data_IF_972435305337
#
_entry.id   IF_972435305337
#
_cell.length_a   1.000
_cell.length_b   1.000
_cell.length_c   1.000
_cell.angle_alpha   90.00
_cell.angle_beta   90.00
_cell.angle_gamma   90.00
#
_symmetry.space_group_name_H-M   'P 1'
#
loop_
_entity.id
_entity.type
_entity.pdbx_description
1 polymer ?
#
# COMPACT_ATOMS: atom_id res chain seq x y z
N UNK A 1 -10.51 -0.92 3.38
CA UNK A 1 -10.95 -2.22 4.63
C UNK A 1 -9.87 -2.71 5.23
N UNK A 2 -9.10 -3.72 4.34
CA UNK A 2 -7.88 -4.47 5.21
C UNK A 2 -6.74 -3.61 5.48
N UNK A 3 -6.35 -2.96 5.21
CA UNK A 3 -5.48 -1.76 5.65
C UNK A 3 -5.80 -0.98 7.27
N UNK A 4 -6.98 -0.77 7.36
CA UNK A 4 -7.67 -0.05 8.05
C UNK A 4 -7.86 -0.97 9.66
N UNK A 5 -8.56 -2.53 8.89
CA UNK A 5 -8.45 -3.55 10.29
C UNK A 5 -6.84 -4.06 10.87
N UNK A 6 -6.08 -4.02 9.89
CA UNK A 6 -4.48 -4.28 10.12
C UNK A 6 -4.24 -3.09 11.38
N UNK A 7 -4.53 -1.56 10.86
CA UNK A 7 -4.32 -1.01 12.19
C UNK A 7 -4.64 -0.91 13.63
N UNK A 8 -5.67 -1.79 13.20
CA UNK A 8 -6.55 -1.56 14.50
C UNK A 8 -6.02 -2.88 15.82
N UNK A 9 -5.65 -4.14 14.69
CA UNK A 9 -4.88 -5.04 15.35
C UNK A 9 -3.55 -5.29 15.38
N UNK A 10 -2.82 -4.12 15.47
CA UNK A 10 -1.37 -4.16 15.73
C UNK A 10 -0.79 -2.77 15.18
N UNK A 11 0.33 -2.71 15.51
CA UNK A 11 1.12 -1.20 15.60
C UNK A 11 0.81 -0.76 13.85
N UNK A 12 0.50 0.48 14.14
CA UNK A 12 0.35 1.38 13.39
C UNK A 12 1.80 1.62 11.91
N UNK A 13 2.75 1.24 12.97
CA UNK A 13 4.60 1.30 12.56
C UNK A 13 4.90 0.27 11.90
N UNK A 14 4.35 -0.72 12.44
CA UNK A 14 4.58 -2.17 11.76
C UNK A 14 3.87 -2.17 10.48
N UNK A 15 1.79 -1.81 10.34
CA UNK A 15 1.54 -2.00 9.51
C UNK A 15 2.43 -1.52 8.17
N UNK A 16 2.68 0.18 8.34
CA UNK A 16 3.19 1.01 7.35
C UNK A 16 4.61 0.55 6.58
N UNK A 17 5.69 -0.15 7.60
CA UNK A 17 6.74 -0.75 7.14
C UNK A 17 6.43 -2.32 6.25
N UNK A 18 5.83 -3.09 6.95
CA UNK A 18 5.17 -4.35 6.05
C UNK A 18 4.59 -3.96 4.67
N UNK A 19 3.39 -2.55 5.09
CA UNK A 19 3.15 -2.22 3.48
C UNK A 19 3.38 -1.69 2.37
N UNK A 20 5.18 -1.70 2.86
CA UNK A 20 6.18 -0.94 2.07
C UNK A 20 6.68 -1.48 1.16
N UNK A 21 6.80 -2.68 1.37
CA UNK A 21 6.79 -4.13 0.63
C UNK A 21 6.06 -4.23 -0.84
N UNK A 22 5.24 -3.46 -0.96
CA UNK A 22 4.00 -3.27 -1.97
C UNK A 22 4.54 -3.57 -3.41
N UNK A 23 6.18 -2.65 -3.47
CA UNK A 23 6.67 -3.13 -4.94
C UNK A 23 6.90 -4.53 -5.50
N UNK A 24 7.33 -5.24 -4.51
CA UNK A 24 7.44 -6.54 -4.65
C UNK A 24 6.01 -7.16 -5.50
N UNK A 25 4.92 -7.71 -4.71
CA UNK A 25 3.67 -7.77 -5.00
C UNK A 25 3.45 -7.12 -6.44
N UNK A 26 3.32 -5.29 -6.75
CA UNK A 26 3.12 -5.16 -7.77
C UNK A 26 4.41 -5.55 -9.18
N UNK A 27 5.79 -5.59 -9.01
CA UNK A 27 6.68 -6.48 -10.06
C UNK A 27 6.09 -7.75 -10.10
N UNK A 28 5.42 -8.32 -9.20
CA UNK A 28 5.40 -9.75 -9.39
C UNK A 28 3.93 -9.95 -10.49
N UNK A 29 2.93 -9.23 -10.40
CA UNK A 29 1.86 -8.85 -10.57
C UNK A 29 1.77 -8.24 -12.16
N UNK A 30 3.03 -7.34 -12.74
CA UNK A 30 3.20 -6.70 -13.66
C UNK A 30 3.73 -7.32 -14.47
N UNK A 31 4.81 -8.28 -14.00
CA UNK A 31 5.04 -9.43 -14.77
C UNK A 31 4.14 -10.49 -15.35
N UNK A 32 2.98 -10.45 -14.83
CA UNK A 32 1.86 -11.56 -14.95
C UNK A 32 0.92 -11.04 -15.92
N UNK A 33 0.23 -9.73 -15.67
CA UNK A 33 -0.64 -9.05 -16.07
C UNK A 33 -0.48 -8.15 -17.29
N UNK A 34 1.23 -7.54 -16.97
CA UNK A 34 1.27 -6.24 -17.97
C UNK A 34 2.54 -6.79 -18.66
N UNK A 35 2.89 -8.13 -18.52
CA UNK A 35 4.54 -8.62 -19.15
C UNK A 35 5.62 -7.92 -18.95
N UNK A 36 5.79 -6.91 -17.64
CA UNK A 36 7.19 -5.98 -17.77
C UNK A 36 7.96 -7.18 -17.39
N UNK A 37 9.61 -6.96 -18.17
CA UNK A 37 10.24 -7.88 -17.48
C UNK A 37 10.78 -7.49 -16.13
N UNK A 38 10.93 -8.85 -15.44
CA UNK A 38 11.84 -8.87 -14.06
C UNK A 38 13.32 -9.05 -14.34
N UNK A 39 13.51 -7.64 -13.63
CA UNK A 39 15.31 -8.14 -13.80
C UNK A 39 16.10 -8.47 -12.38
N UNK A 40 17.13 -8.87 -12.74
CA UNK A 40 18.01 -9.86 -11.47
C UNK A 40 17.89 -8.78 -10.37
N UNK A 41 18.61 -7.52 -10.29
CA UNK A 41 17.99 -6.99 -9.38
C UNK A 41 16.92 -7.00 -8.43
N UNK A 42 15.39 -6.62 -8.87
CA UNK A 42 14.43 -6.82 -8.41
C UNK A 42 14.52 -7.95 -7.42
N UNK A 43 14.64 -9.27 -8.03
CA UNK A 43 15.10 -10.03 -7.11
C UNK A 43 15.98 -10.59 -6.00
N UNK A 44 17.22 -9.57 -5.86
CA UNK A 44 17.97 -9.39 -4.42
C UNK A 44 17.20 -8.67 -3.97
N UNK A 45 16.37 -7.07 -4.06
CA UNK A 45 15.68 -6.56 -3.43
C UNK A 45 14.61 -7.08 -2.65
N UNK A 46 13.68 -7.87 -3.26
CA UNK A 46 12.85 -8.96 -2.93
C UNK A 46 13.45 -9.74 -1.50
N UNK A 47 14.36 -10.16 -1.91
CA UNK A 47 15.01 -11.43 -0.63
C UNK A 47 15.52 -10.32 0.19
N UNK A 48 15.88 -9.11 0.29
CA UNK A 48 16.62 -8.29 1.54
C UNK A 48 15.20 -7.63 1.68
N UNK A 49 13.75 -7.17 1.54
CA UNK A 49 13.33 -6.87 1.45
C UNK A 49 12.48 -7.78 2.71
N UNK A 50 12.07 -8.79 2.23
CA UNK A 50 11.36 -10.05 3.08
C UNK A 50 11.99 -10.56 4.35
N UNK A 51 13.71 -10.56 4.10
CA UNK A 51 14.45 -10.89 5.77
C UNK A 51 14.24 -9.83 6.34
N UNK A 52 13.97 -8.52 5.87
CA UNK A 52 13.87 -7.18 6.56
C UNK A 52 12.46 -7.35 7.43
N UNK A 53 11.27 -7.40 6.47
CA UNK A 53 10.11 -8.28 7.22
C UNK A 53 9.80 -9.08 8.51
N UNK A 54 10.54 -10.19 8.05
CA UNK A 54 10.99 -11.32 8.93
C UNK A 54 11.44 -10.51 10.51
N UNK A 55 12.83 -9.42 10.19
CA UNK A 55 13.10 -9.15 11.23
C UNK A 55 11.86 -8.26 12.28
N UNK A 56 11.14 -7.60 11.83
CA UNK A 56 10.34 -7.01 12.38
C UNK A 56 9.61 -7.38 12.72
N UNK A 57 8.97 -8.56 11.97
CA UNK A 57 7.67 -9.22 12.91
C UNK A 57 8.33 -9.98 13.74
N UNK A 58 9.82 -10.24 14.05
CA UNK A 58 10.39 -10.75 15.27
C UNK A 58 9.76 -12.36 15.50
N UNK A 59 9.37 -13.06 15.36
CA UNK A 59 8.15 -14.79 15.11
C UNK A 59 8.60 -15.15 16.75
N UNK A 60 10.02 -14.86 17.10
CA UNK A 60 10.16 -15.38 18.44
C UNK A 60 9.38 -13.90 19.55
N UNK A 61 9.01 -12.65 19.33
CA UNK A 61 8.33 -12.63 20.16
C UNK A 61 6.80 -12.41 20.27
N UNK A 62 6.30 -12.70 21.03
CA UNK A 62 4.80 -12.94 21.13
C UNK A 62 3.82 -11.64 21.13
N UNK A 63 4.87 -10.34 20.87
CA UNK A 63 3.82 -9.18 20.92
C UNK A 63 3.05 -8.21 19.90
N UNK A 64 3.19 -9.06 18.51
CA UNK A 64 2.38 -8.48 16.87
C UNK A 64 1.61 -9.54 16.71
N UNK A 65 0.01 -9.36 16.78
CA UNK A 65 -0.47 -10.08 15.89
C UNK A 65 -0.32 -10.90 14.62
N UNK A 66 -0.73 -11.75 15.21
CA UNK A 66 -0.57 -12.46 13.29
C UNK A 66 -1.66 -12.30 12.50
N UNK A 67 -3.11 -12.05 13.10
CA UNK A 67 -4.49 -11.27 12.08
C UNK A 67 -3.27 -10.16 11.95
N UNK A 68 -3.35 -9.35 11.99
CA UNK A 68 -2.84 -7.90 11.67
C UNK A 68 -1.59 -8.14 10.32
N UNK A 69 -0.46 -8.36 10.54
CA UNK A 69 0.25 -8.98 10.37
C UNK A 69 -0.57 -9.64 8.29
N UNK A 70 -1.37 -10.49 8.89
CA UNK A 70 -1.81 -11.18 7.40
C UNK A 70 -2.98 -10.40 6.95
N UNK A 71 -3.53 -8.91 7.51
CA UNK A 71 -4.44 -8.43 7.30
C UNK A 71 -4.09 -7.21 5.88
N UNK A 72 -2.55 -7.10 6.68
CA UNK A 72 -1.44 -6.10 6.11
C UNK A 72 -0.97 -6.59 4.71
N UNK A 73 -0.76 -8.05 4.82
CA UNK A 73 -0.44 -8.55 3.62
C UNK A 73 -1.48 -8.50 2.26
N UNK A 74 -2.37 -9.23 2.78
CA UNK A 74 -4.13 -8.95 2.22
C UNK A 74 -4.15 -7.06 1.52
N UNK A 75 -3.90 -6.55 2.06
CA UNK A 75 -3.90 -5.37 1.51
C UNK A 75 -2.89 -4.49 0.63
N UNK A 76 -1.91 -5.14 1.28
CA UNK A 76 -0.57 -4.82 -0.01
C UNK A 76 -1.28 -5.50 -1.08
N UNK A 77 -1.26 -7.37 -1.24
CA UNK A 77 -1.73 -7.69 -2.05
C UNK A 77 -2.75 -6.79 -3.18
N UNK A 78 -3.91 -6.72 -2.60
CA UNK A 78 -5.37 -6.15 -2.82
C UNK A 78 -4.71 -5.20 -4.10
N UNK A 79 -3.87 -3.83 -2.87
CA UNK A 79 -3.00 -2.57 -3.35
C UNK A 79 -2.65 -3.07 -4.74
N UNK A 80 -1.15 -4.02 -5.02
CA UNK A 80 -0.47 -3.90 -5.81
C UNK A 80 -1.82 -4.68 -6.91
N UNK A 81 -2.63 -5.29 -6.95
CA UNK A 81 -3.32 -5.62 -7.97
C UNK A 81 -4.10 -4.01 -8.77
N UNK A 82 -4.85 -3.57 -7.98
CA UNK A 82 -5.30 -2.30 -8.09
C UNK A 82 -4.09 -1.64 -8.89
N UNK A 83 -2.75 -1.40 -8.69
CA UNK A 83 -2.42 -0.54 -8.72
C UNK A 83 -2.14 -1.05 -10.63
N UNK A 84 -1.89 -2.48 -10.41
CA UNK A 84 -1.36 -3.41 -11.69
C UNK A 84 -2.43 -2.95 -12.91
N UNK A 85 -3.58 -3.34 -12.46
CA UNK A 85 -4.74 -3.16 -13.02
C UNK A 85 -5.18 -1.88 -13.50
N UNK A 86 -4.57 -0.73 -12.72
CA UNK A 86 -4.93 0.59 -13.24
C UNK A 86 -4.39 1.18 -13.99
N UNK A 87 -2.63 0.69 -14.08
CA UNK A 87 -1.83 1.17 -15.40
C UNK A 87 -2.43 0.57 -16.54
N UNK A 88 -3.09 -0.41 -17.12
CA UNK A 88 -3.51 -0.55 -18.10
C UNK A 88 -4.99 -0.30 -18.56
N UNK A 89 -5.27 0.86 -17.70
CA UNK A 89 -6.09 1.67 -17.74
C UNK A 89 -6.00 3.12 -17.95
N UNK A 90 -4.89 3.54 -16.91
CA UNK A 90 -4.55 4.78 -17.48
C UNK A 90 -3.69 4.97 -18.46
N UNK A 91 -2.96 3.74 -19.05
CA UNK A 91 -2.78 3.95 -20.88
C UNK A 91 -3.58 4.38 -22.16
N UNK A 92 -4.85 4.10 -21.98
CA UNK A 92 -5.99 3.99 -22.46
C UNK A 92 -6.90 5.49 -22.24
N UNK A 93 -7.41 5.91 -20.86
CA UNK A 93 -7.97 6.56 -20.39
C UNK A 93 -6.95 7.99 -19.37
N UNK A 94 -5.80 7.81 -19.52
CA UNK A 94 -5.36 8.79 -18.37
C UNK A 94 -5.46 8.27 -16.61
N UNK A 95 -4.44 8.64 -16.14
CA UNK A 95 -4.36 8.62 -14.78
C UNK A 95 -5.47 9.14 -13.96
N UNK A 96 -5.75 10.85 -14.33
CA UNK A 96 -7.04 11.39 -13.58
C UNK A 96 -8.10 10.85 -13.72
N UNK A 97 -8.55 10.53 -15.17
CA UNK A 97 -9.74 9.82 -15.43
C UNK A 97 -9.94 8.62 -14.36
N UNK A 98 -8.95 7.38 -14.28
CA UNK A 98 -8.87 6.44 -13.61
C UNK A 98 -9.34 6.49 -12.45
N UNK A 99 -8.72 7.64 -12.07
CA UNK A 99 -8.70 7.83 -10.39
C UNK A 99 -9.92 8.06 -9.93
N UNK A 100 -10.81 8.74 -10.98
CA UNK A 100 -11.46 9.50 -10.17
C UNK A 100 -13.09 8.42 -10.61
N UNK A 101 -12.91 7.69 -11.38
CA UNK A 101 -13.99 6.50 -11.67
C UNK A 101 -13.79 5.53 -10.79
N UNK A 102 -12.80 5.15 -10.49
CA UNK A 102 -12.00 4.63 -9.58
C UNK A 102 -12.57 4.54 -8.10
N UNK A 103 -12.33 6.10 -7.46
CA UNK A 103 -13.08 6.30 -6.66
C UNK A 103 -14.80 6.42 -6.28
N UNK A 104 -15.34 7.11 -7.58
CA UNK A 104 -16.59 6.96 -7.75
C UNK A 104 -16.87 5.42 -7.58
N UNK A 105 -16.90 4.58 -8.28
CA UNK A 105 -17.28 2.95 -8.11
C UNK A 105 -16.91 2.19 -6.83
N UNK A 106 -15.48 2.28 -5.87
CA UNK A 106 -15.91 2.19 -4.53
C UNK A 106 -16.30 2.98 -3.74
N UNK A 107 -17.12 4.28 -3.84
CA UNK A 107 -17.59 4.83 -3.02
C UNK A 107 -19.33 4.59 -3.21
N UNK A 108 -19.12 3.98 -4.07
CA UNK A 108 -20.54 3.37 -4.86
C UNK A 108 -20.76 1.64 -4.09
N UNK A 109 -19.54 1.07 -3.84
CA UNK A 109 -19.64 -0.43 -3.52
C UNK A 109 -19.57 -0.09 -2.11
N UNK A 110 -18.47 0.62 -1.46
CA UNK A 110 -18.95 0.60 0.28
C UNK A 110 -20.09 0.91 0.52
N UNK A 111 -21.28 1.66 0.02
CA UNK A 111 -22.59 2.28 0.07
C UNK A 111 -23.39 1.29 0.43
N UNK A 112 -23.09 0.61 -0.71
CA UNK A 112 -23.76 -0.73 -0.90
C UNK A 112 -23.54 -1.92 -0.06
N UNK A 113 -22.51 -2.09 0.65
CA UNK A 113 -22.10 -3.07 1.47
C UNK A 113 -22.35 -2.48 3.18
N UNK A 114 -22.15 -1.06 3.46
CA UNK A 114 -22.95 -0.30 4.33
C UNK A 114 -24.62 -0.53 4.55
N UNK A 115 -25.47 -0.51 3.36
CA UNK A 115 -26.96 -0.40 3.14
C UNK A 115 -27.17 -2.44 3.83
N UNK A 116 -26.39 -3.40 2.98
CA UNK A 116 -26.18 -4.65 3.09
C UNK A 116 -26.40 -4.46 5.00
N UNK A 117 -25.38 -4.54 5.49
CA UNK A 117 -24.69 -4.17 6.90
C UNK A 117 -26.19 -4.33 7.66
N UNK A 118 -26.86 -3.70 7.48
CA UNK A 118 -28.29 -3.02 8.11
C UNK A 118 -29.29 -4.29 7.88
N UNK A 119 -29.18 -5.26 6.77
CA UNK A 119 -30.13 -6.19 6.94
C UNK A 119 -30.11 -6.76 7.56
N UNK A 120 -31.04 -7.62 8.33
CA UNK A 120 -31.23 -8.48 9.47
C UNK A 120 -30.60 -10.02 9.62
N UNK A 121 -30.85 -10.19 8.19
CA UNK A 121 -30.66 -11.90 7.97
C UNK A 121 -28.50 -11.60 7.86
N UNK A 122 -28.24 -10.74 7.23
CA UNK A 122 -26.73 -10.40 7.11
C UNK A 122 -25.69 -10.07 8.12
N UNK A 123 -26.59 -9.50 9.53
CA UNK A 123 -26.61 -8.74 10.68
C UNK A 123 -26.52 -9.97 11.39
N UNK A 124 -27.60 -11.03 11.39
CA UNK A 124 -27.57 -12.75 12.40
C UNK A 124 -26.05 -12.91 11.80
N UNK A 125 -25.97 -13.51 10.65
CA UNK A 125 -24.77 -14.17 10.01
C UNK A 125 -23.54 -13.55 10.54
N UNK A 126 -23.43 -12.05 10.56
CA UNK A 126 -21.90 -11.03 10.51
C UNK A 126 -21.93 -11.81 11.98
N UNK A 127 -22.91 -11.30 12.81
CA UNK A 127 -22.70 -11.79 14.81
C UNK A 127 -22.53 -13.39 15.17
N UNK A 128 -23.01 -13.85 13.67
CA UNK A 128 -22.68 -15.56 14.23
C UNK A 128 -21.08 -15.78 14.05
N UNK A 129 -20.42 -15.02 13.08
CA UNK A 129 -19.17 -15.52 12.62
C UNK A 129 -17.84 -14.64 13.45
N UNK A 130 -18.66 -13.94 14.79
CA UNK A 130 -17.89 -12.79 15.49
C UNK A 130 -17.55 -11.54 14.42
N UNK A 131 -17.75 -11.59 13.74
CA UNK A 131 -17.22 -10.49 12.62
C UNK A 131 -18.65 -9.08 13.13
N UNK A 132 -18.06 -8.51 14.16
CA UNK A 132 -19.09 -7.56 14.77
C UNK A 132 -18.62 -6.05 14.33
N UNK A 133 -17.29 -5.66 14.11
CA UNK A 133 -17.15 -4.55 13.10
C UNK A 133 -17.39 -4.01 12.14
N UNK A 134 -18.26 -5.44 11.34
CA UNK A 134 -18.92 -5.12 9.85
C UNK A 134 -20.33 -5.41 10.21
N UNK A 135 -20.96 -5.25 11.44
CA UNK A 135 -22.13 -5.12 11.92
C UNK A 135 -22.67 -3.77 11.53
N UNK A 136 -24.17 -3.09 11.27
CA UNK A 136 -24.83 -2.17 11.47
C UNK A 136 -23.76 -1.21 11.26
N UNK A 137 -23.02 -0.96 10.15
CA UNK A 137 -22.05 0.06 9.98
C UNK A 137 -22.56 1.14 9.98
N UNK A 138 -22.37 2.27 10.70
CA UNK A 138 -23.00 3.84 10.76
C UNK A 138 -22.61 4.48 9.78
N UNK A 139 -23.52 5.31 9.54
CA UNK A 139 -23.12 5.95 7.72
C UNK A 139 -22.12 7.50 8.66
N UNK A 140 -23.15 8.01 9.46
CA UNK A 140 -22.46 9.37 9.89
C UNK A 140 -21.70 8.91 11.42
N UNK A 141 -21.17 8.21 11.90
CA UNK A 141 -20.84 8.60 13.17
C UNK A 141 -19.19 9.05 13.40
N UNK A 142 -19.18 9.62 13.97
CA UNK A 142 -17.46 10.03 13.75
C UNK A 142 -17.00 10.91 13.52
N UNK A 143 -18.25 11.58 12.51
CA UNK A 143 -18.22 12.93 12.34
C UNK A 143 -18.48 14.20 13.25
N UNK A 144 -17.40 14.43 13.87
CA UNK A 144 -17.39 15.90 14.93
C UNK A 144 -16.11 17.21 14.63
N UNK A 145 -16.96 17.96 15.04
CA UNK A 145 -15.82 18.84 14.94
C UNK A 145 -14.56 18.84 14.91
N UNK A 146 -14.12 18.51 16.22
CA UNK A 146 -12.48 18.04 15.89
C UNK A 146 -12.22 17.24 15.15
N UNK A 147 -12.61 16.57 14.42
CA UNK A 147 -12.37 15.09 13.49
C UNK A 147 -12.06 15.71 11.94
N UNK A 148 -12.91 16.99 11.85
CA UNK A 148 -13.55 17.10 10.45
C UNK A 148 -11.95 17.57 9.41
N UNK A 149 -11.25 18.38 10.64
CA UNK A 149 -9.85 18.74 9.79
C UNK A 149 -8.47 17.68 9.08
N UNK A 150 -8.82 16.65 10.14
CA UNK A 150 -8.27 15.68 10.02
C UNK A 150 -8.54 14.60 8.30
N UNK A 151 -10.15 14.64 8.64
CA UNK A 151 -10.92 13.66 7.39
C UNK A 151 -10.61 14.60 6.36
N UNK A 152 -10.59 15.54 6.35
CA UNK A 152 -10.64 16.92 4.77
C UNK A 152 -9.10 16.46 4.66
N UNK A 153 -8.34 16.17 5.31
CA UNK A 153 -7.16 16.69 5.03
C UNK A 153 -6.58 14.94 4.00
N UNK A 154 -7.24 13.37 4.78
CA UNK A 154 -7.45 12.39 4.40
C UNK A 154 -7.95 12.48 3.20
N UNK A 155 -8.74 12.81 3.01
CA UNK A 155 -9.90 13.22 2.06
C UNK A 155 -9.05 13.49 0.65
N UNK A 156 -8.58 14.93 1.00
CA UNK A 156 -8.23 16.06 -0.26
C UNK A 156 -6.92 15.62 -0.13
N UNK A 157 -5.64 15.36 0.36
CA UNK A 157 -4.40 15.39 0.09
C UNK A 157 -4.18 13.81 -0.12
N UNK A 158 -4.06 13.18 0.96
CA UNK A 158 -4.06 11.43 1.13
C UNK A 158 -4.87 10.78 0.12
N UNK A 159 -5.94 10.70 -0.20
CA UNK A 159 -6.43 9.78 -0.65
C UNK A 159 -7.06 10.30 -2.46
N UNK A 160 -7.34 11.85 -2.63
CA UNK A 160 -7.39 12.74 -3.82
C UNK A 160 -6.23 12.76 -4.65
N UNK A 161 -5.08 13.77 -3.95
CA UNK A 161 -4.27 13.81 -4.78
C UNK A 161 -3.03 13.36 -4.52
N UNK A 162 -2.93 12.08 -3.51
CA UNK A 162 -1.85 11.21 -3.45
C UNK A 162 -2.50 9.83 -4.57
N UNK A 163 -3.59 9.98 -5.00
CA UNK A 163 -3.92 8.84 -5.87
C UNK A 163 -3.94 8.91 -7.04
N UNK A 164 -3.88 10.68 -7.37
CA UNK A 164 -4.45 11.08 -8.48
C UNK A 164 -2.16 11.28 -9.04
N UNK A 165 -1.49 11.84 -8.30
CA UNK A 165 -0.40 12.17 -8.45
C UNK A 165 0.16 10.11 -8.80
N UNK A 166 -0.02 9.37 -8.13
CA UNK A 166 0.40 8.30 -8.46
C UNK A 166 -0.01 7.21 -9.69
N UNK A 167 -1.34 7.98 -10.00
CA UNK A 167 -1.58 7.18 -11.26
C UNK A 167 -1.19 7.85 -12.26
N UNK A 168 -1.17 9.33 -12.25
CA UNK A 168 -0.03 9.99 -12.99
C UNK A 168 0.95 9.65 -13.24
N UNK A 169 2.02 9.43 -12.28
CA UNK A 169 3.04 9.11 -12.44
C UNK A 169 3.32 7.46 -13.31
N UNK A 170 2.42 6.71 -12.88
CA UNK A 170 2.10 5.44 -13.92
C UNK A 170 1.97 5.46 -15.12
N UNK A 171 1.08 6.59 -15.82
CA UNK A 171 0.75 7.05 -16.73
C UNK A 171 1.80 7.03 -17.46
N UNK A 172 2.30 8.15 -17.22
CA UNK A 172 4.30 8.61 -17.48
C UNK A 172 5.26 8.06 -17.30
N UNK A 173 5.11 6.36 -17.12
CA UNK A 173 6.42 5.41 -16.66
C UNK A 173 5.43 4.39 -16.58
N UNK A 174 6.83 3.66 -15.61
CA UNK A 174 5.85 1.67 -15.78
C UNK A 174 5.10 1.49 -14.27
N UNK A 175 4.60 0.67 -14.27
CA UNK A 175 3.79 0.22 -12.78
C UNK A 175 5.16 -0.25 -11.77
N UNK A 176 5.92 -0.55 -12.28
CA UNK A 176 7.36 -0.93 -11.50
C UNK A 176 8.00 0.63 -10.65
N UNK A 177 8.07 1.14 -12.05
CA UNK A 177 8.96 2.86 -11.43
C UNK A 177 8.08 3.98 -10.37
N UNK A 178 6.33 3.36 -11.05
CA UNK A 178 6.07 4.60 -9.69
C UNK A 178 5.62 3.57 -8.75
N UNK A 179 6.18 2.73 -8.45
CA UNK A 179 5.28 1.53 -6.96
C UNK A 179 7.44 2.26 -6.25
N UNK A 180 8.33 2.81 -6.77
CA UNK A 180 9.72 3.19 -5.93
C UNK A 180 9.02 4.43 -4.63
N UNK A 181 8.28 4.73 -4.69
CA UNK A 181 8.04 6.12 -4.06
C UNK A 181 6.69 5.26 -2.68
N UNK A 182 7.02 3.85 -2.82
CA UNK A 182 6.66 3.22 -1.24
C UNK A 182 7.78 3.19 -0.61
N UNK A 183 9.07 2.96 -1.25
CA UNK A 183 9.99 2.88 -0.45
C UNK A 183 10.56 4.01 0.41
N UNK A 184 9.86 5.13 0.61
CA UNK A 184 10.01 6.18 1.23
C UNK A 184 8.93 5.49 2.78
N UNK A 185 8.51 5.08 2.86
CA UNK A 185 7.06 4.09 4.05
C UNK A 185 7.81 3.94 4.81
N UNK A 186 8.87 2.85 4.93
CA UNK A 186 9.74 2.29 6.02
C UNK A 186 10.17 3.19 6.91
N UNK A 187 10.46 4.30 6.02
CA UNK A 187 11.31 5.33 7.16
C UNK A 187 10.34 6.72 7.91
N UNK A 188 9.49 6.82 6.83
CA UNK A 188 8.18 7.77 6.82
C UNK A 188 7.58 7.52 7.89
N UNK A 189 7.09 6.15 8.36
CA UNK A 189 5.79 5.84 8.82
C UNK A 189 6.08 5.57 10.08
N UNK A 190 7.43 4.69 10.95
CA UNK A 190 7.63 4.69 11.94
C UNK A 190 8.01 6.02 12.65
N UNK A 191 8.57 7.01 12.11
CA UNK A 191 9.40 8.92 12.53
C UNK A 191 7.81 9.47 12.72
N UNK A 192 6.98 8.68 11.98
CA UNK A 192 5.80 10.18 12.33
C UNK A 192 4.50 8.99 13.45
N UNK A 193 5.00 7.59 13.40
CA UNK A 193 4.09 7.14 14.28
C UNK A 193 4.59 7.60 15.81
N UNK A 194 6.22 7.80 16.03
CA UNK A 194 7.04 7.91 17.44
C UNK A 194 6.25 9.19 17.56
N UNK A 195 6.43 10.48 16.50
CA UNK A 195 6.07 11.40 16.86
C UNK A 195 4.22 12.07 17.00
N UNK A 196 3.84 11.59 16.63
CA UNK A 196 2.18 11.66 16.67
C UNK A 196 1.66 11.07 17.68
N UNK A 197 1.88 9.54 17.75
CA UNK A 197 1.32 8.63 18.40
C UNK A 197 2.30 8.32 19.82
N UNK A 198 3.28 8.58 20.01
CA UNK A 198 4.53 8.19 20.44
C UNK A 198 4.42 6.98 20.58
N UNK A 199 4.62 6.24 19.51
CA UNK A 199 4.92 4.48 19.37
C UNK A 199 6.62 4.09 19.38
N UNK A 200 6.38 3.54 20.59
CA UNK A 200 7.93 3.11 20.75
C UNK A 200 8.66 2.05 19.91
N UNK A 201 9.52 2.74 19.09
CA UNK A 201 10.03 1.62 18.34
C UNK A 201 11.32 1.10 18.71
N UNK A 202 11.10 -0.84 18.61
CA UNK A 202 11.71 -1.49 19.05
C UNK A 202 13.09 -1.28 17.80
N UNK A 203 14.64 -1.84 18.45
CA UNK A 203 15.68 -2.45 17.63
C UNK A 203 15.61 -3.06 16.34
N UNK A 204 14.65 -4.25 16.72
CA UNK A 204 14.31 -5.21 15.78
C UNK A 204 13.50 -4.49 14.39
N UNK A 205 13.09 -3.58 14.95
CA UNK A 205 12.17 -2.85 13.55
C UNK A 205 13.63 -1.78 12.76
N UNK A 206 13.80 -1.18 13.85
CA UNK A 206 15.24 -0.60 13.27
C UNK A 206 15.95 -0.79 12.08
N UNK A 207 16.56 -2.60 12.57
CA UNK A 207 17.30 -3.45 12.03
C UNK A 207 16.50 -4.05 10.59
N UNK A 208 15.44 -4.04 10.67
CA UNK A 208 14.55 -4.36 9.54
C UNK A 208 14.27 -3.47 8.73
N UNK A 209 14.45 -2.34 8.94
CA UNK A 209 14.43 -1.10 8.06
C UNK A 209 15.73 -0.64 7.43
N UNK A 210 16.49 -0.75 7.79
CA UNK A 210 18.05 -1.26 6.84
C UNK A 210 18.03 -1.81 6.22
N UNK A 211 17.48 -3.03 6.22
CA UNK A 211 17.44 -4.25 5.28
C UNK A 211 16.36 -3.80 4.44
N UNK A 212 15.74 -3.35 4.57
CA UNK A 212 13.98 -2.85 3.48
C UNK A 212 14.70 -1.59 3.16
N UNK A 213 15.65 -0.64 3.29
CA UNK A 213 15.86 0.60 2.44
C UNK A 213 17.46 0.13 1.48
N UNK A 214 18.65 -0.96 2.11
CA UNK A 214 19.41 -1.03 1.04
C UNK A 214 18.83 -1.87 0.06
N UNK A 215 17.51 -3.23 0.38
CA UNK A 215 17.01 -3.71 -0.97
C UNK A 215 16.16 -2.58 -2.12
N UNK A 216 15.81 -1.58 -1.40
CA UNK A 216 14.85 -0.67 -2.49
C UNK A 216 16.30 0.65 -2.89
N UNK A 217 16.79 0.77 -2.13
CA UNK A 217 18.06 1.63 -3.06
C UNK A 217 18.75 1.15 -3.74
N UNK A 218 18.97 0.29 -3.76
CA UNK A 218 19.86 -0.90 -4.33
C UNK A 218 19.02 -1.29 -6.06
N UNK A 219 17.73 -1.48 -5.82
CA UNK A 219 16.68 -1.09 -6.78
C UNK A 219 16.50 -0.11 -7.90
N UNK A 220 16.47 0.68 -6.84
CA UNK A 220 16.08 2.59 -7.75
C UNK A 220 17.94 2.77 -8.80
N UNK A 221 18.84 2.44 -7.86
CA UNK A 221 20.17 2.47 -8.63
C UNK A 221 20.28 1.87 -9.78
N UNK A 222 19.94 0.62 -9.59
CA UNK A 222 19.85 -0.18 -10.94
C UNK A 222 19.08 -0.10 -12.13
N UNK A 223 18.08 0.75 -11.57
CA UNK A 223 17.25 0.87 -12.76
C UNK A 223 17.59 2.16 -13.45
N UNK A 224 17.85 3.31 -12.65
CA UNK A 224 18.09 4.34 -13.06
C UNK A 224 19.47 4.09 -14.20
N UNK A 225 20.30 3.21 -13.91
CA UNK A 225 21.37 2.81 -14.79
C UNK A 225 20.77 2.12 -16.04
N UNK A 226 19.92 1.28 -15.78
CA UNK A 226 19.54 0.46 -16.89
C UNK A 226 19.01 1.88 -18.03
N UNK A 227 17.82 2.89 -17.44
CA UNK A 227 17.08 3.87 -18.26
C UNK A 227 18.36 4.47 -19.04
N UNK A 228 19.81 4.94 -18.37
CA UNK A 228 20.73 5.95 -18.90
C UNK A 228 20.89 5.12 -19.64
N UNK A 229 21.13 3.58 -19.84
CA UNK A 229 21.84 2.78 -20.92
C UNK A 229 21.04 2.93 -22.04
N UNK A 230 19.46 2.76 -21.60
CA UNK A 230 18.59 2.52 -23.02
C UNK A 230 18.82 3.91 -23.51
N UNK A 231 18.72 5.12 -23.16
CA UNK A 231 19.39 6.70 -23.60
C UNK A 231 19.98 6.60 -24.72
N UNK A 232 21.59 6.18 -23.94
CA UNK A 232 22.87 5.95 -24.30
C UNK A 232 22.62 5.26 -26.01
N UNK A 233 21.90 3.97 -25.68
CA UNK A 233 22.12 3.46 -27.20
C UNK A 233 21.13 4.04 -28.10
N UNK A 234 19.97 5.18 -27.87
CA UNK A 234 19.06 5.55 -28.71
C UNK A 234 19.69 7.03 -29.31
N UNK A 235 20.66 7.40 -28.31
CA UNK A 235 21.41 8.92 -29.15
C UNK A 235 22.54 8.02 -30.41
N UNK A 236 22.98 7.09 -30.06
CA UNK A 236 24.34 6.63 -30.56
C UNK A 236 23.26 6.17 -32.28
N UNK A 237 22.29 5.67 -32.26
CA UNK A 237 21.47 5.50 -33.51
C UNK A 237 21.08 6.24 -34.71
N UNK A 238 21.31 8.20 -34.09
CA UNK A 238 20.66 8.82 -34.84
C UNK A 238 22.36 9.91 -35.23
#
# INVERSE_FOLDING_TARGET
IFYQLAVINTKASVVGVIFSCNPVFIMIFAYIFLKEEIHKHNIISLVLETFGIIIIINPLSSKISFIGILLTLMAALTFALYGVLGKKSTNKFGGEVVTCFSFILGSIEMLILILISHISSVSKFLLSINMDTFNCIPLFSGYNFENIVPILYVFIFVTGLGYACYFKAMEETSANTASLVFFFKPVLSPILAFIFINEFIPVNMIMGILFILIGSIYTILCNIKLENSNLSCISNDN
#
